data_IF_444309568062
#
_entry.id   IF_444309568062
#
_cell.length_a   1.000
_cell.length_b   1.000
_cell.length_c   1.000
_cell.angle_alpha   90.00
_cell.angle_beta   90.00
_cell.angle_gamma   90.00
#
_symmetry.space_group_name_H-M   'P 1'
#
loop_
_entity.id
_entity.type
_entity.pdbx_description
1 polymer ?
#
# COMPACT_ATOMS: atom_id res chain seq x y z
N UNK A 1 -16.03 -49.51 -19.22
CA UNK A 1 -15.03 -49.64 -18.43
C UNK A 1 -14.11 -48.95 -18.18
N UNK A 2 -14.11 -48.56 -16.81
CA UNK A 2 -13.40 -47.17 -16.49
C UNK A 2 -12.30 -47.40 -15.45
N UNK A 3 -11.59 -47.43 -15.72
CA UNK A 3 -10.19 -47.66 -14.50
C UNK A 3 -9.81 -46.27 -14.03
N UNK A 4 -9.73 -46.30 -12.28
CA UNK A 4 -9.35 -45.16 -11.86
C UNK A 4 -8.16 -45.20 -11.52
N UNK A 5 -7.20 -44.06 -12.41
CA UNK A 5 -6.05 -43.35 -11.41
C UNK A 5 -5.93 -42.95 -10.36
N UNK A 6 -5.51 -43.99 -9.40
CA UNK A 6 -5.06 -43.45 -8.37
C UNK A 6 -3.35 -42.87 -8.35
N UNK A 7 -3.25 -41.91 -7.85
CA UNK A 7 -1.72 -41.28 -7.92
C UNK A 7 -1.49 -40.23 -6.85
N UNK A 8 -1.37 -40.95 -5.73
CA UNK A 8 -0.97 -40.10 -4.47
C UNK A 8 0.50 -39.26 -4.60
N UNK A 9 0.33 -38.17 -4.53
CA UNK A 9 1.81 -38.08 -4.57
C UNK A 9 1.87 -37.09 -3.20
N UNK A 10 2.07 -37.38 -2.12
CA UNK A 10 2.26 -36.52 -0.85
C UNK A 10 3.94 -35.97 -0.73
N UNK A 11 4.13 -34.79 -1.44
CA UNK A 11 5.46 -34.48 -1.19
C UNK A 11 5.07 -33.23 0.00
N UNK A 12 5.82 -33.55 1.17
CA UNK A 12 6.40 -32.80 2.22
C UNK A 12 6.81 -31.44 1.99
N UNK A 13 5.53 -30.39 1.53
CA UNK A 13 6.43 -28.67 1.31
C UNK A 13 6.69 -28.45 2.58
N UNK A 14 7.56 -28.87 3.62
CA UNK A 14 7.59 -27.63 4.64
C UNK A 14 8.25 -26.67 4.31
N UNK A 15 7.93 -25.22 4.18
CA UNK A 15 7.70 -24.33 3.98
C UNK A 15 8.19 -23.75 5.27
N UNK A 16 9.50 -23.28 5.52
CA UNK A 16 9.62 -22.41 6.73
C UNK A 16 8.51 -21.11 7.23
N UNK A 17 8.06 -21.79 8.17
CA UNK A 17 6.96 -20.85 8.88
C UNK A 17 7.88 -19.73 9.73
N UNK A 18 7.10 -18.76 8.79
CA UNK A 18 7.89 -17.34 9.50
C UNK A 18 7.10 -17.32 11.06
N UNK A 19 7.59 -16.74 11.98
CA UNK A 19 7.12 -16.60 13.27
C UNK A 19 6.12 -15.98 13.29
N UNK A 20 4.95 -16.60 14.51
CA UNK A 20 3.30 -16.29 14.29
C UNK A 20 4.14 -14.76 14.95
N UNK A 21 4.60 -13.93 15.70
CA UNK A 21 4.94 -13.03 16.88
C UNK A 21 6.00 -12.20 16.09
N UNK A 22 5.56 -10.45 15.95
CA UNK A 22 6.53 -10.16 15.54
C UNK A 22 7.53 -9.53 16.81
N UNK A 23 8.50 -10.20 16.58
CA UNK A 23 9.23 -10.36 17.94
C UNK A 23 9.99 -8.99 17.84
N UNK A 24 9.85 -7.89 16.68
CA UNK A 24 10.67 -7.05 16.77
C UNK A 24 10.32 -5.94 17.55
N UNK A 25 11.18 -5.78 18.92
CA UNK A 25 10.83 -4.36 19.92
C UNK A 25 10.37 -3.35 19.19
N UNK A 26 9.42 -2.21 19.99
CA UNK A 26 9.54 -1.49 19.02
C UNK A 26 10.69 0.13 18.54
N UNK A 27 11.21 -0.40 17.21
CA UNK A 27 12.45 0.80 17.13
C UNK A 27 11.90 2.22 17.88
N UNK A 28 12.65 2.53 18.95
CA UNK A 28 12.69 4.17 19.00
C UNK A 28 12.80 5.32 18.18
N UNK A 29 12.54 6.19 17.71
CA UNK A 29 12.86 7.16 16.69
C UNK A 29 13.68 7.26 17.60
N UNK A 30 14.71 7.91 16.09
CA UNK A 30 16.26 9.02 15.87
C UNK A 30 16.00 10.48 17.06
N UNK A 31 16.68 10.12 17.86
CA UNK A 31 16.62 11.41 18.86
C UNK A 31 16.88 12.69 18.26
N UNK A 32 16.85 12.63 16.87
CA UNK A 32 17.11 14.30 16.56
C UNK A 32 15.87 14.50 15.43
N UNK A 33 15.05 13.39 15.74
CA UNK A 33 13.43 13.26 14.65
C UNK A 33 12.49 14.59 15.62
N UNK A 34 11.36 15.12 14.95
CA UNK A 34 10.89 16.32 15.24
C UNK A 34 9.48 15.53 16.04
N UNK A 35 9.30 16.74 17.02
CA UNK A 35 8.15 16.39 17.92
C UNK A 35 6.92 15.41 16.91
N UNK A 36 6.67 16.43 16.56
CA UNK A 36 5.41 15.52 15.65
C UNK A 36 5.53 14.00 15.02
N UNK A 37 6.67 13.62 14.82
CA UNK A 37 6.73 12.11 14.58
C UNK A 37 7.32 11.12 15.74
N UNK A 38 7.73 12.02 16.67
CA UNK A 38 8.00 11.22 17.76
C UNK A 38 6.62 10.80 18.78
N UNK A 39 5.40 11.59 18.45
CA UNK A 39 4.32 11.67 19.51
C UNK A 39 3.57 10.52 18.22
N UNK A 40 3.89 10.83 16.92
CA UNK A 40 2.99 9.54 16.00
C UNK A 40 3.14 8.31 16.31
N UNK A 41 4.71 8.16 16.67
CA UNK A 41 5.08 6.57 16.67
C UNK A 41 4.57 6.09 17.96
N UNK A 42 4.52 6.78 18.97
CA UNK A 42 4.06 6.89 20.17
C UNK A 42 2.53 6.27 20.36
N UNK A 43 1.78 6.57 19.29
CA UNK A 43 0.17 6.13 19.43
C UNK A 43 0.79 4.94 19.78
N UNK A 44 -0.55 3.97 20.37
CA UNK A 44 0.35 2.49 20.06
C UNK A 44 -0.81 1.96 19.41
N UNK A 45 -0.37 0.79 18.68
CA UNK A 45 -0.81 -0.02 17.40
C UNK A 45 -0.97 -1.34 18.34
N UNK A 46 -1.59 -2.21 17.24
CA UNK A 46 -1.62 -3.74 17.48
C UNK A 46 -1.20 -4.03 15.85
N UNK A 47 -0.25 -5.13 16.10
CA UNK A 47 0.30 -6.07 14.89
C UNK A 47 -1.09 -7.47 15.00
N UNK A 48 -1.88 -7.26 13.92
CA UNK A 48 -2.57 -8.33 13.49
C UNK A 48 -2.47 -9.04 12.17
N UNK A 49 -3.24 -10.05 12.25
CA UNK A 49 -3.21 -10.83 11.47
C UNK A 49 -4.79 -11.30 10.67
N UNK A 50 -5.21 -11.87 9.70
CA UNK A 50 -6.34 -12.13 8.83
C UNK A 50 -5.57 -13.17 7.67
N UNK A 51 -6.83 -13.92 7.30
CA UNK A 51 -6.52 -14.84 6.70
C UNK A 51 -7.69 -14.81 4.91
N UNK A 52 -7.19 -14.91 3.75
CA UNK A 52 -7.50 -14.64 2.81
C UNK A 52 -6.93 -15.79 1.84
N UNK A 53 -7.79 -16.77 1.26
CA UNK A 53 -7.47 -17.74 -0.05
C UNK A 53 -5.96 -18.16 0.48
N UNK A 54 -6.45 -18.75 1.91
CA UNK A 54 -4.98 -19.76 2.67
C UNK A 54 -3.92 -19.41 2.74
N UNK A 55 -3.95 -17.50 2.62
CA UNK A 55 -2.33 -17.07 3.09
C UNK A 55 -3.09 -15.58 4.07
N UNK A 56 -2.01 -15.81 5.06
CA UNK A 56 -1.90 -15.16 6.09
C UNK A 56 -1.60 -13.84 5.53
N UNK A 57 -2.48 -12.36 5.92
CA UNK A 57 -2.60 -11.26 5.53
C UNK A 57 -2.33 -10.51 6.91
N UNK A 58 -0.88 -9.67 6.80
CA UNK A 58 -0.77 -9.12 7.86
C UNK A 58 -1.02 -7.28 8.30
N UNK A 59 -2.05 -7.37 9.10
CA UNK A 59 -1.87 -5.81 9.42
C UNK A 59 -1.46 -4.98 10.48
N UNK A 60 -1.09 -3.73 10.81
CA UNK A 60 -1.16 -2.78 11.69
C UNK A 60 -2.49 -1.78 11.58
N UNK A 61 -2.85 -1.42 13.26
CA UNK A 61 -4.07 -1.01 13.77
C UNK A 61 -3.99 0.17 14.41
N UNK A 62 -4.59 1.15 14.70
CA UNK A 62 -4.95 2.61 16.04
C UNK A 62 -5.89 2.83 16.17
N UNK A 63 -6.22 3.25 16.94
CA UNK A 63 -7.45 3.98 17.67
C UNK A 63 -8.55 2.88 17.79
N UNK A 64 -9.53 3.22 18.60
CA UNK A 64 -10.32 2.30 19.11
C UNK A 64 -11.27 1.78 17.71
N UNK A 65 -11.72 0.19 18.07
CA UNK A 65 -12.27 -0.82 17.04
C UNK A 65 -13.59 -0.12 17.49
N UNK A 66 -14.74 0.07 16.05
CA UNK A 66 -15.41 0.05 16.28
C UNK A 66 -16.17 1.75 15.86
N UNK A 67 -15.06 2.24 15.28
CA UNK A 67 -15.17 3.59 14.61
C UNK A 67 -14.88 3.21 13.33
N UNK A 68 -15.64 4.86 12.70
CA UNK A 68 -15.16 4.71 10.95
C UNK A 68 -13.85 4.31 10.47
N UNK A 69 -13.54 3.89 9.49
CA UNK A 69 -12.22 3.42 8.76
C UNK A 69 -12.00 3.51 7.67
N UNK A 70 -10.10 4.20 8.34
CA UNK A 70 -9.03 4.28 6.98
C UNK A 70 -8.81 3.21 6.92
N UNK A 71 -8.06 2.80 5.80
CA UNK A 71 -7.11 1.72 5.22
C UNK A 71 -5.98 1.83 4.48
N UNK A 72 -4.96 1.95 4.78
CA UNK A 72 -3.54 2.15 3.82
C UNK A 72 -3.16 1.60 3.24
N UNK A 73 -2.87 1.38 1.78
CA UNK A 73 -2.23 0.53 0.93
C UNK A 73 -1.19 0.48 0.31
N UNK A 74 -0.06 0.42 1.05
CA UNK A 74 1.11 0.55 0.45
C UNK A 74 1.44 0.42 -1.14
N UNK A 75 2.64 0.64 -1.42
CA UNK A 75 3.41 0.80 -3.11
C UNK A 75 4.28 -0.59 -3.02
N UNK A 76 4.24 -1.23 -4.21
CA UNK A 76 5.26 -2.13 -4.78
C UNK A 76 6.93 -2.06 -3.81
N UNK A 77 7.03 -3.09 -3.22
CA UNK A 77 8.42 -3.40 -2.33
C UNK A 77 8.29 -2.69 -0.82
N UNK A 78 6.84 -1.58 -0.98
CA UNK A 78 6.38 -1.11 0.53
C UNK A 78 6.03 -1.96 1.44
N UNK A 79 5.56 -1.59 2.49
CA UNK A 79 4.81 -2.28 3.63
C UNK A 79 4.04 -1.73 4.76
N UNK A 80 3.30 -1.92 5.64
CA UNK A 80 2.34 -1.45 6.34
C UNK A 80 3.06 -0.48 7.20
N UNK A 81 4.44 -0.52 7.67
CA UNK A 81 4.72 0.30 8.34
C UNK A 81 5.42 2.02 7.56
N UNK A 82 5.10 1.84 6.32
CA UNK A 82 5.61 3.31 5.34
C UNK A 82 4.84 4.28 5.40
N UNK A 83 3.11 4.08 6.32
CA UNK A 83 2.30 4.54 6.74
C UNK A 83 2.15 5.20 7.80
N UNK A 84 3.00 4.11 9.14
CA UNK A 84 2.77 4.33 10.27
C UNK A 84 2.51 5.88 11.35
N UNK A 85 4.09 6.40 10.56
CA UNK A 85 3.91 8.22 11.20
C UNK A 85 2.69 9.02 10.50
N UNK A 86 2.09 8.39 9.49
CA UNK A 86 0.74 9.44 8.97
C UNK A 86 -0.65 8.64 9.28
N UNK A 87 -0.35 7.59 10.15
CA UNK A 87 -1.50 6.45 9.78
C UNK A 87 -2.10 7.00 11.77
N UNK A 88 -1.41 6.95 12.28
CA UNK A 88 -1.33 6.87 13.69
C UNK A 88 -1.81 8.16 14.35
N UNK A 89 -1.44 9.31 13.33
CA UNK A 89 -2.25 10.70 13.34
C UNK A 89 -3.71 10.57 13.25
N UNK A 90 -4.03 9.92 12.33
CA UNK A 90 -5.42 9.54 12.37
C UNK A 90 -6.45 8.36 13.60
N UNK A 91 -5.77 8.17 14.57
CA UNK A 91 -6.33 7.32 15.80
C UNK A 91 -6.95 8.37 16.07
N UNK A 92 -7.29 9.34 16.47
CA UNK A 92 -8.12 9.99 17.43
C UNK A 92 -9.70 9.93 16.56
N UNK A 93 -9.80 9.99 15.65
CA UNK A 93 -11.17 10.03 14.96
C UNK A 93 -11.78 8.51 14.03
N UNK A 94 -10.71 8.31 13.72
CA UNK A 94 -11.02 7.08 12.92
C UNK A 94 -10.58 5.80 13.61
N UNK A 95 -11.09 4.05 13.29
CA UNK A 95 -10.20 2.83 13.22
C UNK A 95 -9.10 2.92 11.72
N UNK A 96 -7.44 3.21 12.26
CA UNK A 96 -6.90 3.27 10.96
C UNK A 96 -6.48 2.01 11.36
N UNK A 97 -6.14 0.72 9.59
CA UNK A 97 -5.67 -0.27 9.10
C UNK A 97 -4.66 0.30 8.24
N UNK A 98 -3.34 -0.33 8.39
CA UNK A 98 -2.66 -0.55 7.38
C UNK A 98 -2.27 -2.05 7.17
N UNK A 99 -2.56 -2.33 5.70
CA UNK A 99 -2.57 -3.35 5.50
C UNK A 99 -0.84 -3.53 4.46
N UNK A 100 0.01 -4.97 4.85
CA UNK A 100 0.79 -5.90 4.37
C UNK A 100 0.05 -6.60 3.10
N UNK A 101 -0.16 -6.21 1.82
CA UNK A 101 -0.47 -7.00 0.58
C UNK A 101 0.33 -8.46 0.48
N UNK A 102 -0.27 -9.53 0.36
CA UNK A 102 0.59 -10.49 0.11
C UNK A 102 1.77 -10.55 -0.74
N UNK A 103 2.97 -10.70 -0.39
CA UNK A 103 3.57 -10.92 -1.24
C UNK A 103 5.29 -9.49 -0.60
N UNK A 104 4.32 -8.47 -0.18
CA UNK A 104 4.98 -7.76 1.00
C UNK A 104 5.02 -7.74 2.73
N UNK A 105 6.10 -7.28 3.30
CA UNK A 105 6.40 -6.86 4.79
C UNK A 105 6.10 -8.27 5.09
N UNK A 106 5.36 -8.21 6.30
CA UNK A 106 5.11 -9.78 7.15
C UNK A 106 3.90 -10.84 6.94
N UNK A 107 3.02 -10.34 5.38
CA UNK A 107 1.98 -10.95 4.66
C UNK A 107 3.09 -12.08 4.07
N UNK A 108 2.24 -13.50 4.12
CA UNK A 108 2.68 -15.00 3.23
C UNK A 108 3.09 -14.31 1.61
N UNK A 109 4.05 -14.78 1.08
CA UNK A 109 4.20 -15.34 -0.27
C UNK A 109 2.85 -16.10 -1.09
N UNK A 110 2.55 -16.02 -2.56
CA UNK A 110 1.69 -16.75 -3.01
C UNK A 110 2.94 -16.86 -4.28
N UNK A 111 2.00 -17.81 -5.00
CA UNK A 111 3.02 -18.37 -6.56
C UNK A 111 2.43 -17.53 -7.50
N UNK A 112 0.72 -16.62 -7.57
CA UNK A 112 0.88 -15.79 -8.37
C UNK A 112 -0.35 -14.62 -7.64
N UNK A 113 -0.20 -13.69 -7.73
CA UNK A 113 -0.52 -12.00 -7.34
C UNK A 113 -1.50 -11.29 -8.37
N UNK A 114 -2.84 -11.28 -7.72
CA UNK A 114 -3.69 -10.24 -8.68
C UNK A 114 -4.11 -9.42 -7.71
N UNK A 115 -4.70 -7.83 -8.71
CA UNK A 115 -5.16 -7.17 -8.18
C UNK A 115 -6.79 -7.79 -7.76
N UNK A 116 -7.58 -8.32 -7.95
CA UNK A 116 -8.48 -9.13 -7.64
C UNK A 116 -8.69 -9.66 -6.16
N UNK A 117 -7.11 -10.17 -6.38
CA UNK A 117 -7.05 -11.19 -4.63
C UNK A 117 -6.49 -10.06 -3.64
N UNK A 118 -5.67 -8.70 -3.92
CA UNK A 118 -5.56 -7.86 -3.26
C UNK A 118 -6.59 -7.25 -2.71
N UNK A 119 -7.98 -6.63 -3.79
CA UNK A 119 -8.54 -6.15 -3.28
C UNK A 119 -9.44 -7.17 -2.22
N UNK A 120 -9.41 -8.11 -2.24
CA UNK A 120 -10.30 -9.53 -1.26
C UNK A 120 -9.23 -8.69 0.04
N UNK A 121 -7.87 -8.77 -0.08
CA UNK A 121 -6.86 -8.84 0.85
C UNK A 121 -7.31 -7.33 2.34
N UNK A 122 -7.20 -6.04 1.44
CA UNK A 122 -7.51 -4.77 1.85
C UNK A 122 -8.83 -4.79 2.36
N UNK A 123 -9.91 -5.61 1.86
CA UNK A 123 -11.89 -5.37 2.87
C UNK A 123 -11.48 -6.35 3.76
N UNK A 124 -11.02 -7.78 3.99
CA UNK A 124 -10.86 -8.34 4.79
C UNK A 124 -9.70 -8.14 6.20
N UNK A 125 -8.66 -6.89 5.70
CA UNK A 125 -8.03 -6.21 6.72
C UNK A 125 -8.79 -4.93 7.46
N UNK A 126 -9.90 -4.53 6.47
CA UNK A 126 -10.34 -3.65 7.28
C UNK A 126 -11.07 -4.46 8.19
N UNK A 127 -12.08 -5.76 7.76
CA UNK A 127 -12.99 -6.49 8.85
C UNK A 127 -12.23 -6.71 9.84
N UNK A 128 -10.98 -7.58 9.74
CA UNK A 128 -10.16 -7.83 10.52
C UNK A 128 -9.79 -7.06 11.58
N UNK A 129 -9.48 -5.53 11.50
CA UNK A 129 -9.02 -4.81 12.24
C UNK A 129 -9.83 -4.12 12.73
N UNK A 130 -11.21 -4.33 12.56
CA UNK A 130 -12.42 -3.93 13.95
C UNK A 130 -12.77 -2.80 13.39
N UNK A 131 -13.00 -2.26 11.95
CA UNK A 131 -13.55 -1.04 11.38
C UNK A 131 -14.65 -1.03 11.42
N UNK A 132 -15.97 -0.23 11.63
CA UNK A 132 -16.98 -0.18 11.66
C UNK A 132 -17.29 0.72 10.16
N UNK A 133 -18.61 0.04 9.45
CA UNK A 133 -19.07 0.42 8.63
C UNK A 133 -18.00 0.71 7.50
N UNK A 134 -18.35 1.35 6.21
CA UNK A 134 -17.86 1.40 4.90
C UNK A 134 -16.41 2.84 4.88
N UNK A 135 -15.47 1.91 5.23
CA UNK A 135 -13.74 2.55 5.38
C UNK A 135 -13.84 3.23 3.85
N UNK A 136 -12.66 4.25 4.31
CA UNK A 136 -12.01 5.34 2.63
C UNK A 136 -10.26 4.67 3.05
N UNK A 137 -10.06 4.50 1.61
CA UNK A 137 -8.89 3.32 1.58
C UNK A 137 -8.11 4.49 0.78
N UNK A 138 -7.02 5.00 1.00
CA UNK A 138 -5.75 5.20 0.76
C UNK A 138 -4.93 4.15 0.16
N UNK A 139 -4.64 4.60 -0.88
CA UNK A 139 -3.64 3.52 -1.59
C UNK A 139 -2.37 4.78 -2.73
N UNK A 140 -0.83 4.08 -2.36
CA UNK A 140 -0.04 4.66 -3.26
C UNK A 140 0.64 4.00 -4.25
N UNK A 141 0.54 4.80 -4.92
CA UNK A 141 2.02 3.78 -5.99
C UNK A 141 1.20 2.53 -6.47
N UNK A 142 1.66 1.54 -6.55
CA UNK A 142 1.47 0.26 -6.81
C UNK A 142 -0.22 0.21 -5.65
N UNK A 143 -0.29 0.38 -4.46
CA UNK A 143 -1.52 0.25 -3.59
C UNK A 143 -2.81 1.02 -4.55
N UNK A 144 -2.62 2.42 -5.33
CA UNK A 144 -3.34 3.16 -5.65
C UNK A 144 -4.36 2.39 -6.90
N UNK A 145 -3.16 1.56 -7.40
CA UNK A 145 -3.94 0.87 -8.19
C UNK A 145 -4.93 -0.11 -7.65
N UNK A 146 -4.40 -1.14 -6.40
CA UNK A 146 -5.36 -1.98 -5.67
C UNK A 146 -6.72 -1.26 -5.68
N UNK A 147 -6.30 -0.07 -4.77
CA UNK A 147 -7.25 0.98 -4.38
C UNK A 147 -8.37 1.22 -5.55
N UNK A 148 -8.10 1.36 -6.76
CA UNK A 148 -8.83 1.11 -7.94
C UNK A 148 -9.82 0.16 -8.08
N UNK A 149 -8.95 -0.94 -8.12
CA UNK A 149 -9.67 -2.22 -8.06
C UNK A 149 -10.80 -2.45 -6.89
N UNK A 150 -10.42 -1.96 -5.68
CA UNK A 150 -11.33 -2.35 -4.54
C UNK A 150 -12.67 -1.60 -4.28
N UNK A 151 -12.59 -0.37 -5.31
CA UNK A 151 -13.15 0.97 -5.49
C UNK A 151 -14.13 0.52 -6.40
N UNK A 152 -13.75 -0.10 -7.39
CA UNK A 152 -14.75 -0.76 -8.42
C UNK A 152 -15.41 -2.04 -7.92
N UNK A 153 -14.51 -3.13 -7.62
CA UNK A 153 -15.57 -4.51 -6.93
C UNK A 153 -16.55 -4.15 -5.96
N UNK A 154 -16.38 -3.34 -4.43
CA UNK A 154 -16.97 -3.06 -3.34
C UNK A 154 -17.12 -1.79 -3.10
N UNK A 155 -17.48 -1.08 -4.31
CA UNK A 155 -18.07 0.65 -4.36
C UNK A 155 -19.30 0.24 -3.03
N UNK A 156 -19.87 -0.29 -3.10
CA UNK A 156 -21.27 -0.15 -1.97
C UNK A 156 -20.51 -0.54 -0.50
N UNK A 157 -19.75 -1.01 -0.22
CA UNK A 157 -19.15 -1.35 1.17
C UNK A 157 -17.90 0.23 1.49
N UNK A 158 -17.45 1.16 1.07
CA UNK A 158 -16.33 1.55 0.49
C UNK A 158 -16.96 3.43 1.19
N UNK A 159 -16.64 4.16 1.97
CA UNK A 159 -17.03 5.57 1.96
C UNK A 159 -16.11 6.22 0.70
N UNK A 160 -15.09 5.93 0.61
CA UNK A 160 -14.57 6.49 -0.73
C UNK A 160 -13.07 5.90 -1.12
N UNK A 161 -12.47 6.58 -2.16
CA UNK A 161 -10.92 5.78 -2.08
C UNK A 161 -10.31 7.20 -2.90
N UNK A 162 -9.32 7.02 -2.31
CA UNK A 162 -7.75 8.00 -2.23
C UNK A 162 -6.78 7.52 -2.97
N UNK A 163 -6.53 8.11 -4.20
CA UNK A 163 -5.48 7.85 -4.52
C UNK A 163 -4.03 8.49 -4.87
N UNK A 164 -3.10 7.96 -4.17
CA UNK A 164 -1.71 9.19 -4.21
C UNK A 164 -0.72 8.60 -4.95
N UNK A 165 -0.25 9.28 -5.94
CA UNK A 165 0.25 9.63 -6.84
C UNK A 165 0.83 8.19 -7.82
N UNK A 166 -0.42 7.81 -8.23
CA UNK A 166 -0.60 6.54 -8.89
C UNK A 166 -0.68 6.71 -10.38
N UNK A 167 -0.02 6.54 -11.45
CA UNK A 167 -0.14 7.20 -13.19
C UNK A 167 -1.13 6.23 -13.69
N UNK A 168 -2.68 6.30 -13.69
CA UNK A 168 -3.33 5.15 -14.12
C UNK A 168 -3.53 5.52 -16.03
N UNK A 169 -3.30 6.78 -16.69
CA UNK A 169 -3.83 7.04 -18.17
C UNK A 169 -2.15 7.24 -19.14
N UNK A 170 -1.27 6.91 -18.50
CA UNK A 170 0.16 7.45 -19.01
C UNK A 170 0.39 6.25 -20.16
N UNK A 171 0.93 6.75 -21.41
CA UNK A 171 0.81 6.00 -22.64
C UNK A 171 2.47 4.92 -22.84
N UNK A 172 2.89 5.06 -21.50
CA UNK A 172 4.08 4.63 -22.00
C UNK A 172 4.86 3.41 -21.06
N UNK A 173 3.98 2.51 -20.62
CA UNK A 173 3.84 1.40 -20.16
C UNK A 173 5.36 0.08 -19.93
N UNK A 174 5.30 0.11 -21.29
CA UNK A 174 6.90 -0.73 -21.22
C UNK A 174 8.06 -0.14 -20.66
N UNK A 175 8.26 1.23 -20.55
CA UNK A 175 9.64 1.82 -20.58
C UNK A 175 9.72 1.62 -18.77
N UNK A 176 8.34 1.65 -18.19
CA UNK A 176 7.97 1.76 -16.61
C UNK A 176 8.49 0.15 -15.96
N UNK A 177 8.04 -0.75 -16.95
CA UNK A 177 7.57 -2.06 -16.42
C UNK A 177 9.23 -2.52 -16.03
N UNK A 178 9.48 -2.68 -17.53
CA UNK A 178 11.50 -2.79 -17.66
C UNK A 178 12.41 -2.36 -16.39
N UNK A 179 12.31 -0.53 -16.11
CA UNK A 179 12.67 -0.14 -15.66
C UNK A 179 12.46 -0.92 -13.69
N UNK A 180 11.36 -0.73 -13.13
CA UNK A 180 10.73 -1.45 -12.15
C UNK A 180 11.42 -2.74 -12.02
N UNK A 181 11.49 -3.98 -12.70
CA UNK A 181 11.83 -4.90 -12.78
C UNK A 181 13.34 -5.41 -12.50
N UNK A 182 13.86 -4.08 -13.34
CA UNK A 182 15.20 -4.43 -12.81
C UNK A 182 16.02 -3.80 -11.88
N UNK A 183 15.30 -2.99 -11.09
CA UNK A 183 15.68 -1.50 -9.68
C UNK A 183 15.80 -2.57 -8.85
N UNK A 184 14.78 -4.04 -8.74
CA UNK A 184 14.96 -4.67 -7.21
C UNK A 184 16.05 -5.83 -7.53
N UNK A 185 16.58 -5.98 -8.72
CA UNK A 185 18.04 -6.47 -8.79
C UNK A 185 17.75 -8.58 -8.55
N UNK A 186 18.89 -9.15 -8.19
CA UNK A 186 18.36 -10.68 -7.36
C UNK A 186 18.72 -10.44 -5.63
N UNK A 187 17.81 -11.50 -5.43
CA UNK A 187 17.73 -11.47 -4.20
C UNK A 187 19.02 -11.66 -3.59
N UNK A 188 19.51 -10.86 -2.26
CA UNK A 188 20.40 -11.02 -1.78
C UNK A 188 20.38 -10.78 -0.07
N UNK A 189 20.95 -11.72 0.12
CA UNK A 189 21.30 -11.72 1.49
C UNK A 189 22.59 -10.82 2.30
N UNK A 190 22.01 -10.06 3.39
CA UNK A 190 23.42 -8.92 3.95
C UNK A 190 23.31 -9.61 5.24
N UNK A 191 24.95 -9.90 5.58
CA UNK A 191 25.24 -10.10 6.78
C UNK A 191 24.90 -9.07 8.04
N UNK A 192 24.52 -7.83 8.01
CA UNK A 192 23.87 -7.37 8.75
C UNK A 192 22.84 -6.18 8.90
N UNK A 193 21.90 -6.14 9.56
CA UNK A 193 20.94 -4.98 9.17
C UNK A 193 21.27 -4.02 8.70
N UNK A 194 22.73 -2.95 9.27
CA UNK A 194 22.66 -1.47 8.85
C UNK A 194 23.98 -1.91 7.30
N UNK A 195 24.26 -3.22 6.99
CA UNK A 195 24.80 -3.58 5.75
C UNK A 195 23.18 -3.57 4.71
N UNK A 196 22.22 -4.28 5.30
CA UNK A 196 21.27 -3.79 4.31
C UNK A 196 20.65 -2.36 4.30
N UNK A 197 20.85 -1.67 4.92
CA UNK A 197 20.24 -0.18 5.27
C UNK A 197 21.04 0.81 4.76
N UNK A 198 22.15 0.55 4.48
CA UNK A 198 23.34 1.25 3.17
C UNK A 198 22.55 0.85 1.86
N UNK A 199 22.19 -0.09 1.44
CA UNK A 199 21.26 -0.45 0.36
C UNK A 199 20.15 -0.23 0.30
N UNK A 200 19.31 0.29 1.17
CA UNK A 200 18.07 0.71 1.10
C UNK A 200 17.88 1.93 0.24
N UNK A 201 16.95 2.05 -0.70
CA UNK A 201 16.67 2.86 -1.88
C UNK A 201 14.95 2.73 -2.46
N UNK A 202 14.71 4.02 -2.65
CA UNK A 202 12.59 3.75 -3.08
C UNK A 202 12.95 3.66 -4.69
N UNK A 203 12.03 3.49 -4.79
CA UNK A 203 11.71 3.04 -6.18
C UNK A 203 10.34 3.82 -7.00
N UNK A 204 10.54 5.12 -7.69
CA UNK A 204 11.43 5.53 -7.87
C UNK A 204 12.48 6.21 -7.16
N UNK A 205 13.49 6.62 -7.16
CA UNK A 205 14.37 7.78 -6.28
C UNK A 205 13.85 8.80 -6.36
N UNK A 206 13.90 9.85 -5.14
CA UNK A 206 13.52 11.10 -5.88
C UNK A 206 14.72 12.13 -4.54
N UNK A 207 14.42 13.36 -4.91
CA UNK A 207 15.40 14.65 -4.59
C UNK A 207 15.73 14.47 -2.88
N UNK A 208 14.58 14.67 -2.61
CA UNK A 208 14.49 14.64 -1.06
C UNK A 208 14.02 13.90 0.00
N UNK A 209 14.72 13.42 1.30
CA UNK A 209 14.00 12.42 1.93
C UNK A 209 14.07 13.31 3.43
N UNK A 210 12.79 12.91 4.35
CA UNK A 210 13.07 12.91 5.78
C UNK A 210 14.10 11.94 6.49
N UNK A 211 15.37 11.96 6.62
CA UNK A 211 16.01 11.04 7.55
C UNK A 211 15.52 10.44 8.84
N UNK A 212 14.95 10.70 9.42
CA UNK A 212 14.16 10.19 10.35
C UNK A 212 13.26 9.52 9.74
N UNK A 213 12.22 9.78 8.87
CA UNK A 213 11.47 8.58 8.03
C UNK A 213 12.00 7.78 7.58
N UNK A 214 13.18 7.89 6.73
CA UNK A 214 13.60 6.67 6.00
C UNK A 214 14.50 5.95 6.79
N UNK A 215 14.66 6.01 7.72
CA UNK A 215 15.37 5.38 8.90
C UNK A 215 14.48 4.26 9.66
N UNK A 216 13.17 4.99 10.12
CA UNK A 216 12.07 4.30 10.58
C UNK A 216 11.87 3.57 9.16
N UNK A 217 11.67 3.69 8.28
CA UNK A 217 11.46 2.85 7.26
C UNK A 217 11.65 1.73 6.69
N UNK A 218 13.16 2.24 6.80
CA UNK A 218 14.33 1.26 6.04
C UNK A 218 14.69 0.22 6.98
N UNK A 219 14.39 0.52 8.54
CA UNK A 219 14.71 -0.73 9.65
C UNK A 219 13.51 -1.48 9.71
N UNK A 220 12.58 -1.25 9.52
CA UNK A 220 11.15 -2.25 9.28
C UNK A 220 11.06 -3.02 7.69
N UNK A 221 11.67 -2.72 6.95
CA UNK A 221 11.47 -3.07 5.61
C UNK A 221 12.70 -4.31 5.41
N UNK A 222 13.04 -4.56 6.08
CA UNK A 222 13.94 -6.38 6.42
C UNK A 222 13.78 -7.27 7.53
N UNK A 223 13.54 -8.60 7.02
CA UNK A 223 13.64 -9.29 8.31
C UNK A 223 14.97 -10.44 8.18
N UNK A 224 14.87 -11.07 9.17
CA UNK A 224 16.03 -12.22 9.77
C UNK A 224 15.79 -13.46 8.70
N UNK A 225 16.76 -14.19 8.39
CA UNK A 225 16.80 -15.15 7.62
C UNK A 225 18.40 -16.03 7.51
N UNK A 226 18.19 -17.24 7.26
CA UNK A 226 19.12 -18.15 7.74
C UNK A 226 20.60 -17.17 6.75
N UNK A 227 21.87 -17.06 7.25
CA UNK A 227 22.84 -16.26 6.93
C UNK A 227 22.74 -14.60 7.00
N UNK A 228 21.64 -14.25 7.44
CA UNK A 228 21.37 -12.74 7.49
C UNK A 228 20.00 -12.33 7.49
N UNK A 229 20.05 -11.03 6.68
CA UNK A 229 19.05 -10.43 6.30
C UNK A 229 18.46 -10.29 5.32
N UNK A 230 17.07 -9.79 4.75
CA UNK A 230 16.55 -9.95 3.04
C UNK A 230 15.58 -8.68 3.39
N UNK A 231 15.19 -8.13 2.29
CA UNK A 231 13.74 -7.26 2.11
C UNK A 231 13.23 -8.12 2.27
N UNK A 232 12.00 -7.36 2.98
CA UNK A 232 10.64 -7.79 3.00
C UNK A 232 9.54 -7.61 1.68
N UNK A 233 9.44 -8.10 0.65
CA UNK A 233 9.21 -8.31 -0.42
C UNK A 233 9.59 -9.65 -1.64
N UNK A 234 8.35 -10.11 -1.76
CA UNK A 234 8.05 -10.94 -3.10
C UNK A 234 8.85 -10.83 -4.41
N UNK A 235 10.09 -10.26 -5.16
CA UNK A 235 10.63 -9.77 -6.12
C UNK A 235 9.67 -10.77 -7.67
N UNK A 236 9.00 -11.57 -7.42
CA UNK A 236 8.09 -12.66 -8.26
C UNK A 236 7.05 -11.84 -8.82
N UNK A 237 6.67 -11.08 -8.01
CA UNK A 237 5.78 -9.79 -8.21
C UNK A 237 5.80 -9.10 -9.53
N UNK A 238 7.04 -8.21 -9.32
CA UNK A 238 7.40 -7.54 -10.67
C UNK A 238 7.73 -8.30 -11.78
N UNK A 239 7.92 -9.53 -11.47
CA UNK A 239 8.42 -10.25 -13.43
C UNK A 239 7.16 -10.53 -13.25
N UNK A 240 5.79 -11.09 -12.49
CA UNK A 240 5.01 -11.86 -12.62
C UNK A 240 4.10 -10.32 -13.67
N UNK A 241 4.17 -9.11 -13.34
CA UNK A 241 3.22 -8.02 -13.75
C UNK A 241 3.78 -7.54 -14.85
N UNK A 242 4.96 -7.57 -14.91
CA UNK A 242 6.06 -7.17 -16.67
C UNK A 242 5.71 -8.11 -17.35
N UNK A 243 5.61 -9.88 -16.96
CA UNK A 243 4.82 -10.41 -18.33
C UNK A 243 3.22 -10.43 -18.82
N UNK A 244 2.38 -9.82 -17.82
CA UNK A 244 1.47 -9.62 -17.94
C UNK A 244 0.75 -8.17 -18.71
N UNK A 245 2.44 -7.39 -18.91
CA UNK A 245 1.72 -5.63 -19.51
C UNK A 245 1.93 -4.65 -18.66
N UNK A 246 1.77 -4.65 -16.86
CA UNK A 246 2.09 -4.34 -15.88
C UNK A 246 0.91 -4.14 -14.79
N UNK A 247 1.35 -4.07 -13.69
CA UNK A 247 -0.11 -3.44 -12.79
C UNK A 247 -1.16 -2.55 -13.40
N UNK A 248 -0.50 -1.49 -13.65
CA UNK A 248 -1.48 -0.22 -13.89
C UNK A 248 -2.15 -1.07 -15.55
N UNK A 249 -1.69 -1.82 -16.44
CA UNK A 249 -2.74 -1.76 -17.99
C UNK A 249 -3.57 -2.74 -16.74
N UNK A 250 -3.51 -3.74 -15.53
CA UNK A 250 -4.39 -4.64 -15.10
C UNK A 250 -5.40 -3.51 -14.16
N UNK A 251 -5.04 -2.34 -13.39
CA UNK A 251 -5.99 -1.68 -12.99
C UNK A 251 -6.90 -0.77 -14.26
N UNK A 252 -6.44 -0.53 -14.92
CA UNK A 252 -7.42 0.32 -16.28
C UNK A 252 -8.77 0.10 -16.15
N UNK A 253 -9.17 -1.10 -16.95
CA UNK A 253 -10.60 -2.29 -17.00
C UNK A 253 -11.49 -1.57 -15.83
N UNK A 254 -10.64 -1.22 -14.50
CA UNK A 254 -11.75 -1.12 -13.19
C UNK A 254 -12.01 0.91 -13.19
N UNK A 255 -11.17 1.47 -13.64
CA UNK A 255 -11.56 2.82 -13.21
C UNK A 255 -12.63 3.29 -13.97
N UNK A 256 -13.09 2.65 -15.28
CA UNK A 256 -14.74 3.23 -15.32
C UNK A 256 -15.89 2.87 -14.15
N UNK A 257 -15.70 1.59 -14.06
CA UNK A 257 -16.48 1.14 -12.86
C UNK A 257 -16.68 1.34 -11.48
N UNK A 258 -15.58 2.70 -11.09
CA UNK A 258 -15.88 3.11 -10.12
C UNK A 258 -16.70 3.63 -9.88
N UNK A 259 -17.45 3.86 -8.83
CA UNK A 259 -18.65 4.10 -8.09
C UNK A 259 -19.31 5.15 -6.73
N UNK A 260 -17.63 4.20 -5.78
CA UNK A 260 -17.93 5.34 -4.70
C UNK A 260 -17.15 6.53 -4.62
N UNK A 261 -16.92 7.76 -4.16
CA UNK A 261 -16.24 8.89 -4.05
C UNK A 261 -14.60 8.60 -4.28
N UNK A 262 -14.44 9.43 -4.82
CA UNK A 262 -12.55 9.37 -5.40
C UNK A 262 -11.97 10.16 -5.11
N UNK A 263 -10.56 10.78 -5.15
CA UNK A 263 -10.13 11.94 -5.24
C UNK A 263 -8.41 11.04 -5.31
N UNK A 264 -7.75 11.84 -5.95
CA UNK A 264 -6.58 12.12 -6.56
C UNK A 264 -5.32 13.03 -5.88
N UNK A 265 -4.95 12.59 -4.91
CA UNK A 265 -3.35 12.98 -4.53
C UNK A 265 -2.47 12.94 -5.44
N UNK A 266 -1.75 14.11 -5.98
CA UNK A 266 -0.63 14.08 -6.91
C UNK A 266 0.94 14.83 -6.32
N UNK A 267 1.99 14.06 -6.22
CA UNK A 267 2.52 14.85 -6.00
C UNK A 267 3.85 15.96 -7.79
N UNK A 268 3.96 16.83 -6.85
CA UNK A 268 4.40 17.62 -7.68
C UNK A 268 5.60 17.10 -8.47
N UNK A 269 6.59 16.75 -7.85
CA UNK A 269 7.48 15.97 -8.74
C UNK A 269 7.78 14.20 -8.72
N UNK A 270 6.15 13.77 -8.80
CA UNK A 270 6.18 12.62 -8.35
C UNK A 270 6.26 11.74 -10.24
N UNK A 271 5.16 10.60 -10.45
CA UNK A 271 5.15 9.85 -11.37
C UNK A 271 3.45 10.57 -11.82
N UNK A 272 2.78 11.31 -11.62
CA UNK A 272 1.50 11.94 -11.88
C UNK A 272 1.94 13.48 -12.20
N UNK A 273 2.08 13.25 -13.31
CA UNK A 273 2.04 15.02 -13.97
C UNK A 273 1.36 15.54 -14.47
N UNK A 274 1.19 16.69 -14.19
CA UNK A 274 -0.28 17.73 -14.12
C UNK A 274 -1.13 17.32 -15.31
N UNK A 275 -0.55 16.86 -16.69
CA UNK A 275 -0.94 16.36 -17.91
C UNK A 275 -2.17 14.98 -17.27
N UNK A 276 -0.97 14.14 -17.09
CA UNK A 276 -1.60 12.90 -15.99
C UNK A 276 -3.02 13.23 -15.64
N UNK A 277 -2.45 13.85 -14.38
CA UNK A 277 -3.47 13.99 -13.48
C UNK A 277 -5.19 14.77 -14.11
N UNK A 278 -4.96 15.77 -15.38
CA UNK A 278 -5.88 15.84 -16.02
C UNK A 278 -6.61 15.41 -17.01
N UNK A 279 -5.77 13.75 -17.08
CA UNK A 279 -6.20 12.77 -18.19
C UNK A 279 -7.13 11.98 -17.34
N UNK A 280 -6.72 11.56 -16.05
CA UNK A 280 -7.31 10.70 -15.07
C UNK A 280 -8.48 11.77 -14.47
N UNK A 281 -8.60 13.06 -14.29
CA UNK A 281 -9.91 14.15 -13.87
C UNK A 281 -11.06 13.70 -14.94
N UNK A 282 -10.24 13.80 -16.39
CA UNK A 282 -11.66 13.77 -17.38
C UNK A 282 -12.48 12.47 -17.70
N UNK A 283 -11.12 11.01 -17.25
CA UNK A 283 -11.37 10.06 -17.51
C UNK A 283 -12.34 9.32 -16.24
N UNK A 284 -12.51 10.39 -14.84
CA UNK A 284 -13.28 9.78 -13.72
C UNK A 284 -14.57 10.74 -13.74
N UNK A 285 -14.66 11.22 -15.24
CA UNK A 285 -16.30 12.11 -15.51
C UNK A 285 -16.31 13.70 -14.98
N UNK A 286 -15.00 14.02 -14.61
CA UNK A 286 -14.73 15.31 -14.30
C UNK A 286 -15.20 15.80 -12.17
N UNK A 287 -15.60 14.56 -11.30
CA UNK A 287 -15.74 14.34 -10.42
C UNK A 287 -15.16 14.05 -9.17
N UNK A 288 -13.91 13.94 -9.50
CA UNK A 288 -12.56 13.32 -8.51
C UNK A 288 -11.68 14.77 -7.91
N UNK A 289 -11.97 15.12 -7.10
CA UNK A 289 -10.97 16.36 -7.04
C UNK A 289 -9.57 15.82 -6.85
N UNK A 290 -8.81 16.94 -7.78
CA UNK A 290 -6.96 16.31 -7.84
C UNK A 290 -6.44 17.45 -7.37
N UNK A 291 -5.93 16.80 -5.91
CA UNK A 291 -4.74 17.83 -5.28
C UNK A 291 -3.19 17.81 -5.58
N UNK A 292 -2.90 18.34 -5.62
CA UNK A 292 -1.34 18.75 -5.98
C UNK A 292 -0.67 19.18 -4.17
N UNK A 293 0.40 17.59 -3.98
CA UNK A 293 1.26 17.88 -2.63
C UNK A 293 2.46 18.44 -3.57
N UNK A 294 2.43 19.79 -2.91
CA UNK A 294 3.82 20.28 -3.51
C UNK A 294 5.06 20.07 -2.25
N UNK A 295 6.30 20.22 -3.57
CA UNK A 295 8.12 20.28 -3.33
C UNK A 295 7.81 18.69 -3.04
N UNK A 296 6.54 17.85 -3.24
CA UNK A 296 6.98 16.03 -3.20
C UNK A 296 6.91 15.54 -4.03
N UNK A 297 7.96 14.37 -3.69
CA UNK A 297 8.18 13.43 -4.79
C UNK A 297 7.31 12.21 -4.87
N UNK A 298 7.47 11.06 -5.66
CA UNK A 298 6.77 10.15 -5.58
C UNK A 298 6.16 9.44 -4.07
N UNK A 299 6.62 9.56 -3.52
CA UNK A 299 7.04 9.37 -1.97
C UNK A 299 6.52 10.25 -0.75
N UNK A 300 4.85 10.62 -1.10
CA UNK A 300 4.99 11.75 -0.53
C UNK A 300 4.80 11.83 1.13
N UNK A 301 4.77 10.32 1.66
CA UNK A 301 4.67 10.05 2.89
C UNK A 301 6.40 10.34 3.76
N UNK A 302 7.56 9.69 2.73
CA UNK A 302 8.43 9.68 2.96
C UNK A 302 9.90 11.45 3.46
N UNK A 303 8.89 12.57 2.56
CA UNK A 303 9.65 13.81 2.14
C UNK A 303 8.38 14.95 2.38
N UNK A 304 6.79 15.25 2.63
CA UNK A 304 5.82 15.91 2.95
C UNK A 304 4.86 15.16 3.53
N UNK A 305 5.19 14.41 4.88
CA UNK A 305 4.06 13.65 5.45
C UNK A 305 3.30 14.61 5.97
N UNK A 306 3.50 15.70 6.39
CA UNK A 306 2.61 16.73 7.17
C UNK A 306 1.67 17.65 6.22
N UNK A 307 1.94 17.77 4.87
CA UNK A 307 0.77 18.06 3.69
C UNK A 307 0.18 17.25 3.19
N UNK A 308 1.04 16.29 3.15
CA UNK A 308 0.41 14.79 2.89
C UNK A 308 -1.18 14.76 4.09
N UNK A 309 -0.75 14.61 4.94
CA UNK A 309 -1.74 14.49 6.32
C UNK A 309 -2.74 15.55 5.96
N UNK A 310 -2.32 17.05 5.84
CA UNK A 310 -3.21 18.07 5.54
C UNK A 310 -4.08 17.85 4.48
N UNK A 311 -3.71 17.48 3.63
CA UNK A 311 -4.80 17.50 2.58
C UNK A 311 -5.73 15.90 2.58
N UNK A 312 -5.01 15.12 3.29
CA UNK A 312 -5.94 13.84 3.53
C UNK A 312 -6.90 14.56 4.30
N UNK A 313 -6.83 15.02 5.49
CA UNK A 313 -8.13 15.60 6.43
C UNK A 313 -8.84 16.33 5.80
N UNK A 314 -8.09 17.44 4.89
CA UNK A 314 -9.18 18.04 3.72
C UNK A 314 -10.36 17.67 3.06
N UNK A 315 -9.74 16.29 2.43
CA UNK A 315 -10.57 15.24 1.82
C UNK A 315 -11.48 15.12 2.73
N UNK A 316 -11.31 14.03 3.58
CA UNK A 316 -12.00 13.65 4.39
C UNK A 316 -13.35 15.15 5.23
N UNK A 317 -13.04 16.19 5.45
CA UNK A 317 -13.59 17.13 5.99
C UNK A 317 -14.44 17.47 5.18
N UNK A 318 -14.23 17.63 3.76
CA UNK A 318 -15.18 17.80 2.31
C UNK A 318 -16.32 16.81 2.19
N UNK A 319 -15.74 15.56 2.42
CA UNK A 319 -16.69 14.57 2.16
C UNK A 319 -17.51 14.30 3.68
N UNK A 320 -17.17 14.58 4.85
CA UNK A 320 -18.55 14.54 5.51
C UNK A 320 -19.20 16.00 5.53
N UNK A 321 -18.97 17.02 4.90
CA UNK A 321 -20.10 17.90 4.64
C UNK A 321 -20.74 17.94 3.46
N UNK A 322 -20.19 17.09 2.45
CA UNK A 322 -20.84 17.59 0.93
C UNK A 322 -21.69 15.74 0.93
N UNK A 323 -22.53 15.50 -0.19
CA UNK A 323 -22.88 15.12 -0.71
C UNK A 323 -22.24 14.13 -2.00
N UNK A 324 -22.18 12.98 -2.11
CA UNK A 324 -21.20 12.12 -3.07
C UNK A 324 -22.14 12.24 -4.58
N UNK A 325 -21.34 13.01 -5.14
CA UNK A 325 -21.56 13.19 -6.58
C UNK A 325 -21.80 11.71 -7.23
N UNK A 326 -22.61 11.76 -7.81
CA UNK A 326 -23.28 10.04 -8.43
C UNK A 326 -23.18 10.04 -9.96
N UNK A 327 -22.37 9.68 -10.52
CA UNK A 327 -22.03 9.70 -12.05
C UNK A 327 -23.37 9.09 -12.63
N UNK A 328 -24.03 9.96 -14.00
CA UNK A 328 -25.12 9.74 -14.47
C UNK A 328 -24.94 7.86 -15.01
N UNK A 329 -26.41 7.47 -14.59
CA UNK A 329 -26.15 5.86 -15.26
C UNK A 329 -26.17 6.20 -17.01
N UNK A 330 -25.65 5.73 -17.47
CA UNK A 330 -24.80 5.60 -18.66
C UNK A 330 -25.81 4.97 -19.74
#
# INVERSE_FOLDING_TARGET
MVVPYRGSVSGDLSRPTRPTESTAAPLAPRPDAPAWFRRALAVPFHDEWTAVDGARVHLLTWGEPGRRGMVFVHGGGAHAHWWSHVAALFAGDFRVVAVDLTGHGDSDHRDRYSLDQWTEEVMAAAEAGGVDGPPVVVGHSMGGFVTIATAARHADRLAGAIICDSPVSAPDAEVSAARVGSAFGAPRTYPTVDAALERFRTVPPQAHYLDYVIDHVARRSVHPVDGGWQWKFDRGIFAQFAEAGSIRASALPYLPQVRCRLALLRSENGLVTADIGAEMYEALGRVAPVIEIPEAGHHAMLDQPLILLTALRTLLADWDHSEPHRRPEG
#
